data_IF_116956177643
#
_entry.id   IF_116956177643
#
_cell.length_a   1.000
_cell.length_b   1.000
_cell.length_c   1.000
_cell.angle_alpha   90.00
_cell.angle_beta   90.00
_cell.angle_gamma   90.00
#
_symmetry.space_group_name_H-M   'P 1'
#
loop_
_entity.id
_entity.type
_entity.pdbx_description
1 polymer ?
#
# COMPACT_ATOMS: atom_id res chain seq x y z
N UNK A 1 3.11 -71.28 -45.78
CA UNK A 1 4.39 -71.96 -45.10
C UNK A 1 4.70 -71.10 -43.91
N UNK A 2 4.13 -71.01 -42.63
CA UNK A 2 4.33 -70.63 -41.33
C UNK A 2 3.81 -69.40 -40.92
N UNK A 3 2.85 -69.06 -40.39
CA UNK A 3 2.71 -69.45 -39.01
C UNK A 3 3.28 -68.24 -38.02
N UNK A 4 1.84 -68.25 -37.10
CA UNK A 4 2.28 -67.57 -35.76
C UNK A 4 2.54 -66.20 -35.33
N UNK A 5 1.67 -65.69 -34.72
CA UNK A 5 1.16 -65.66 -33.18
C UNK A 5 2.10 -65.15 -32.18
N UNK A 6 1.81 -63.76 -32.11
CA UNK A 6 1.73 -63.55 -30.48
C UNK A 6 0.93 -62.35 -30.06
N UNK A 7 -0.25 -62.98 -29.89
CA UNK A 7 -1.55 -62.75 -28.78
C UNK A 7 -0.93 -62.77 -27.35
N UNK A 8 -0.44 -61.50 -26.87
CA UNK A 8 0.07 -61.54 -25.48
C UNK A 8 0.54 -60.29 -24.91
N UNK A 9 -0.53 -59.19 -24.70
CA UNK A 9 -0.29 -57.74 -23.88
C UNK A 9 -1.76 -57.48 -23.82
N UNK A 10 -2.53 -58.07 -23.54
CA UNK A 10 -4.30 -57.90 -22.79
C UNK A 10 -4.72 -58.49 -21.60
N UNK A 11 -3.46 -58.25 -20.45
CA UNK A 11 -3.77 -58.94 -19.48
C UNK A 11 -3.13 -58.15 -17.79
N UNK A 12 -3.16 -57.17 -18.17
CA UNK A 12 -2.14 -56.43 -16.63
C UNK A 12 -3.03 -55.12 -16.31
N UNK A 13 -4.11 -54.94 -16.51
CA UNK A 13 -4.73 -53.95 -15.93
C UNK A 13 -5.98 -53.85 -15.12
N UNK A 14 -6.45 -55.61 -15.06
CA UNK A 14 -8.08 -55.61 -14.65
C UNK A 14 -7.80 -56.03 -13.48
N UNK A 15 -6.83 -56.55 -12.30
CA UNK A 15 -6.57 -57.18 -11.29
C UNK A 15 -6.35 -56.01 -10.26
N UNK A 16 -6.08 -55.13 -10.42
CA UNK A 16 -5.11 -54.46 -9.21
C UNK A 16 -6.19 -53.34 -8.39
N UNK A 17 -7.65 -53.44 -9.18
CA UNK A 17 -8.46 -52.49 -8.34
C UNK A 17 -9.86 -53.07 -7.70
N UNK A 18 -9.78 -54.18 -7.40
CA UNK A 18 -10.76 -55.17 -7.00
C UNK A 18 -10.35 -55.11 -5.55
N UNK A 19 -10.14 -53.69 -4.41
CA UNK A 19 -10.11 -53.72 -2.96
C UNK A 19 -10.22 -52.12 -2.75
N UNK A 20 -10.68 -51.55 -3.70
CA UNK A 20 -11.05 -49.79 -3.34
C UNK A 20 -12.12 -49.76 -3.03
N UNK A 21 -13.25 -49.70 -2.04
CA UNK A 21 -14.22 -49.29 -2.15
C UNK A 21 -14.83 -48.22 -2.71
N UNK A 22 -15.60 -48.18 -3.57
CA UNK A 22 -16.39 -46.82 -4.17
C UNK A 22 -17.54 -46.32 -3.51
N UNK A 23 -18.06 -47.20 -2.14
CA UNK A 23 -18.54 -46.28 -1.10
C UNK A 23 -18.08 -45.36 -0.15
N UNK A 24 -19.01 -44.65 0.17
CA UNK A 24 -18.68 -43.66 1.02
C UNK A 24 -18.20 -43.96 2.51
N UNK A 25 -16.93 -43.89 3.62
CA UNK A 25 -16.88 -44.52 4.68
C UNK A 25 -16.90 -43.07 5.24
N UNK A 26 -16.44 -43.39 6.99
CA UNK A 26 -16.39 -41.99 8.19
C UNK A 26 -17.52 -41.30 7.63
N UNK A 27 -18.47 -41.29 7.67
CA UNK A 27 -19.76 -40.51 7.81
C UNK A 27 -20.14 -39.62 9.01
N UNK A 28 -19.73 -38.29 8.76
CA UNK A 28 -19.76 -37.60 9.89
C UNK A 28 -20.89 -36.26 9.67
N UNK A 29 -21.53 -36.61 10.90
CA UNK A 29 -22.49 -35.27 10.74
C UNK A 29 -21.98 -34.13 11.12
N UNK A 30 -22.27 -32.66 10.06
CA UNK A 30 -21.08 -31.60 10.38
C UNK A 30 -22.46 -30.80 11.04
N UNK A 31 -23.75 -30.22 10.33
CA UNK A 31 -25.03 -29.77 10.50
C UNK A 31 -26.10 -30.38 10.02
N UNK A 32 -26.97 -29.96 11.08
CA UNK A 32 -28.30 -30.67 10.48
C UNK A 32 -29.42 -29.36 10.73
N UNK A 33 -29.99 -29.20 9.68
CA UNK A 33 -31.41 -28.14 9.72
C UNK A 33 -32.95 -28.47 9.57
N UNK A 34 -33.64 -28.00 9.76
CA UNK A 34 -35.28 -28.01 9.23
C UNK A 34 -34.98 -28.98 7.75
N UNK A 35 -34.35 -28.58 7.11
CA UNK A 35 -34.13 -29.10 5.83
C UNK A 35 -33.15 -29.60 4.93
N UNK A 36 -31.89 -29.19 5.56
CA UNK A 36 -30.87 -29.99 5.15
C UNK A 36 -30.26 -30.71 5.74
N UNK A 37 -28.99 -31.83 6.21
CA UNK A 37 -28.45 -32.21 6.60
C UNK A 37 -26.95 -32.30 5.74
N UNK A 38 -25.66 -31.82 6.42
CA UNK A 38 -24.37 -31.78 5.82
C UNK A 38 -24.06 -32.26 6.16
N UNK A 39 -22.63 -33.39 5.63
CA UNK A 39 -21.97 -34.29 6.05
C UNK A 39 -20.70 -34.40 5.86
N UNK A 40 -19.54 -34.76 6.20
CA UNK A 40 -18.45 -34.92 5.33
C UNK A 40 -18.51 -36.58 5.29
N UNK A 41 -17.53 -37.47 4.62
CA UNK A 41 -17.61 -38.70 4.16
C UNK A 41 -16.13 -38.83 3.59
N UNK A 42 -15.75 -40.08 4.00
CA UNK A 42 -14.19 -40.20 2.95
C UNK A 42 -14.99 -41.39 1.46
N UNK A 43 -14.02 -41.20 0.49
CA UNK A 43 -13.43 -41.78 -0.90
C UNK A 43 -12.67 -41.93 -1.60
N UNK A 44 -12.08 -42.88 -1.65
CA UNK A 44 -10.64 -43.07 -1.92
C UNK A 44 -9.66 -42.50 -1.47
N UNK A 45 -9.78 -42.45 0.12
CA UNK A 45 -8.78 -41.25 0.55
C UNK A 45 -8.82 -40.34 1.08
N UNK A 46 -10.02 -39.47 0.52
CA UNK A 46 -10.60 -37.82 0.50
C UNK A 46 -11.73 -38.08 0.75
N UNK A 47 -11.80 -36.71 1.67
CA UNK A 47 -12.68 -36.08 2.49
C UNK A 47 -13.78 -35.39 1.13
N UNK A 48 -14.77 -36.01 1.60
CA UNK A 48 -15.61 -35.14 -0.02
C UNK A 48 -17.06 -34.77 1.28
N UNK A 49 -17.90 -33.56 0.79
CA UNK A 49 -19.00 -32.70 1.60
C UNK A 49 -19.97 -34.00 0.98
N UNK A 50 -21.32 -33.98 1.71
CA UNK A 50 -22.62 -34.86 1.35
C UNK A 50 -23.61 -33.60 1.70
N UNK A 51 -24.45 -33.24 0.77
CA UNK A 51 -25.35 -32.21 0.98
C UNK A 51 -26.65 -32.75 0.45
N UNK A 52 -27.25 -33.63 1.65
CA UNK A 52 -28.61 -34.19 1.54
C UNK A 52 -30.02 -33.46 2.29
N UNK A 53 -30.74 -34.00 2.22
CA UNK A 53 -32.51 -33.42 2.79
C UNK A 53 -32.50 -34.19 3.99
N UNK A 54 -33.32 -33.75 5.18
CA UNK A 54 -33.70 -34.13 6.45
C UNK A 54 -34.54 -34.45 6.24
N UNK A 55 -34.30 -35.74 6.95
CA UNK A 55 -35.53 -37.19 6.91
C UNK A 55 -37.04 -36.69 6.93
N UNK A 56 -37.10 -35.32 7.42
CA UNK A 56 -38.61 -34.60 7.94
C UNK A 56 -38.95 -34.58 6.40
N UNK A 57 -38.75 -33.85 5.22
CA UNK A 57 -38.66 -33.51 4.05
C UNK A 57 -38.14 -34.33 2.68
N UNK A 58 -37.02 -34.99 3.65
CA UNK A 58 -36.67 -36.10 2.32
C UNK A 58 -37.42 -36.32 1.54
N UNK A 59 -38.85 -36.75 1.60
CA UNK A 59 -39.90 -37.52 0.77
C UNK A 59 -40.62 -36.26 0.01
N UNK A 60 -40.32 -35.31 0.39
CA UNK A 60 -41.15 -34.12 -0.18
C UNK A 60 -40.25 -33.85 -1.81
N UNK A 61 -41.75 -33.87 -2.75
CA UNK A 61 -41.29 -33.78 -4.27
C UNK A 61 -40.80 -32.64 -4.31
N UNK A 62 -41.33 -31.33 -3.90
CA UNK A 62 -41.03 -29.84 -3.70
C UNK A 62 -39.08 -29.77 -3.41
N UNK A 63 -39.12 -30.07 -2.20
CA UNK A 63 -37.49 -30.28 -1.62
C UNK A 63 -36.74 -31.06 -2.62
N UNK A 64 -37.17 -32.23 -2.98
CA UNK A 64 -36.02 -32.88 -3.99
C UNK A 64 -35.73 -32.19 -5.51
N UNK A 65 -36.56 -31.63 -5.67
CA UNK A 65 -36.38 -30.79 -6.76
C UNK A 65 -35.82 -29.58 -6.64
N UNK A 66 -35.89 -28.77 -5.18
CA UNK A 66 -34.70 -27.83 -5.11
C UNK A 66 -33.48 -28.62 -5.70
N UNK A 67 -33.53 -29.55 -4.38
CA UNK A 67 -31.83 -30.39 -3.97
C UNK A 67 -31.10 -30.48 -5.52
N UNK A 68 -32.00 -30.99 -6.67
CA UNK A 68 -31.62 -31.37 -7.95
C UNK A 68 -31.42 -29.58 -8.86
N UNK A 69 -32.04 -28.98 -8.58
CA UNK A 69 -32.33 -27.52 -9.32
C UNK A 69 -30.87 -26.86 -8.64
N UNK A 70 -30.24 -26.92 -7.59
CA UNK A 70 -28.96 -26.95 -6.70
C UNK A 70 -27.68 -27.35 -7.66
N UNK A 71 -28.02 -28.73 -7.86
CA UNK A 71 -26.69 -29.73 -8.61
C UNK A 71 -26.72 -28.69 -9.61
N UNK A 72 -28.00 -28.54 -10.63
CA UNK A 72 -27.69 -28.67 -11.87
C UNK A 72 -27.08 -26.97 -11.99
N UNK A 73 -27.78 -26.34 -11.19
CA UNK A 73 -26.13 -24.56 -11.14
C UNK A 73 -25.00 -24.89 -10.49
N UNK A 74 -25.07 -25.52 -9.61
CA UNK A 74 -23.57 -26.12 -9.17
C UNK A 74 -22.80 -26.41 -10.90
N UNK A 75 -23.09 -27.52 -11.20
CA UNK A 75 -22.37 -27.90 -12.22
C UNK A 75 -22.16 -27.28 -14.00
N UNK A 76 -22.69 -26.23 -13.78
CA UNK A 76 -22.42 -24.75 -14.79
C UNK A 76 -21.05 -24.14 -14.12
N UNK A 77 -20.93 -24.77 -12.77
CA UNK A 77 -19.92 -23.33 -12.52
C UNK A 77 -18.76 -24.07 -11.65
N UNK A 78 -17.41 -23.62 -12.54
CA UNK A 78 -16.08 -23.78 -12.45
C UNK A 78 -14.95 -22.51 -12.39
N UNK A 79 -14.89 -22.50 -10.70
CA UNK A 79 -13.92 -21.49 -10.23
C UNK A 79 -13.43 -21.48 -9.40
N UNK A 80 -12.20 -20.81 -9.32
CA UNK A 80 -11.24 -21.22 -7.89
C UNK A 80 -11.99 -20.87 -6.70
N UNK A 81 -13.04 -19.94 -7.03
CA UNK A 81 -13.40 -19.11 -5.31
C UNK A 81 -14.74 -19.94 -5.38
N UNK A 82 -15.34 -20.57 -6.11
CA UNK A 82 -16.81 -21.56 -5.83
C UNK A 82 -16.22 -22.85 -5.85
N UNK A 83 -17.19 -23.36 -4.85
CA UNK A 83 -17.38 -24.86 -4.32
C UNK A 83 -17.69 -25.46 -5.42
N UNK A 84 -17.17 -26.99 -5.86
CA UNK A 84 -17.26 -27.90 -6.93
C UNK A 84 -18.21 -28.90 -6.64
N UNK A 85 -19.45 -29.09 -7.14
CA UNK A 85 -20.33 -30.03 -7.25
C UNK A 85 -19.72 -31.05 -8.00
N UNK A 86 -20.13 -32.72 -7.64
CA UNK A 86 -19.66 -33.66 -8.45
C UNK A 86 -20.96 -34.50 -9.14
N UNK A 87 -21.70 -34.22 -8.21
CA UNK A 87 -22.91 -35.31 -8.90
C UNK A 87 -24.20 -35.54 -7.65
N UNK A 88 -25.20 -36.00 -7.94
CA UNK A 88 -26.03 -36.92 -6.83
C UNK A 88 -25.89 -38.04 -6.77
N UNK A 89 -25.70 -38.25 -5.83
CA UNK A 89 -25.82 -40.22 -4.92
C UNK A 89 -26.73 -40.21 -4.06
N UNK A 90 -27.24 -41.60 -3.88
CA UNK A 90 -27.97 -41.94 -3.06
C UNK A 90 -26.77 -42.46 -1.62
N UNK A 91 -26.91 -42.07 -0.74
CA UNK A 91 -25.93 -42.18 0.39
C UNK A 91 -26.91 -42.98 1.65
N UNK A 92 -26.32 -43.86 2.14
CA UNK A 92 -27.11 -44.87 2.92
C UNK A 92 -27.35 -43.86 4.34
N UNK A 93 -28.40 -44.49 4.81
CA UNK A 93 -28.79 -43.27 5.82
C UNK A 93 -28.98 -41.89 5.61
N UNK A 94 -28.49 -40.96 4.56
CA UNK A 94 -28.84 -40.04 4.16
C UNK A 94 -29.72 -39.73 3.31
N UNK A 95 -29.88 -40.54 2.25
CA UNK A 95 -30.62 -40.73 0.29
C UNK A 95 -29.74 -39.97 0.03
N UNK A 96 -30.83 -38.96 -1.00
CA UNK A 96 -30.11 -38.25 -1.95
C UNK A 96 -29.19 -36.99 -1.39
N UNK A 97 -28.15 -37.01 -2.03
CA UNK A 97 -27.04 -36.22 -1.24
C UNK A 97 -26.15 -35.57 -3.22
N UNK A 98 -26.06 -34.36 -2.99
CA UNK A 98 -24.98 -33.84 -3.95
C UNK A 98 -23.60 -34.12 -3.13
N UNK A 99 -22.99 -34.69 -3.84
CA UNK A 99 -21.57 -34.52 -3.72
C UNK A 99 -20.37 -33.60 -4.22
N UNK A 100 -19.75 -32.76 -2.91
CA UNK A 100 -19.25 -31.60 -2.86
C UNK A 100 -17.56 -31.93 -2.63
N UNK A 101 -16.99 -31.16 -3.32
CA UNK A 101 -15.36 -31.18 -2.59
C UNK A 101 -15.33 -30.70 -1.08
N UNK A 102 -14.71 -31.67 -0.71
CA UNK A 102 -14.60 -31.01 1.05
C UNK A 102 -13.55 -29.74 0.95
N UNK A 103 -14.38 -28.51 1.64
CA UNK A 103 -13.14 -27.35 1.25
C UNK A 103 -12.64 -27.82 3.26
N UNK A 104 -11.51 -27.53 3.19
CA UNK A 104 -10.80 -27.55 4.91
C UNK A 104 -10.60 -25.98 4.66
N UNK A 105 -11.29 -25.15 6.11
CA UNK A 105 -11.29 -24.28 6.11
C UNK A 105 -12.80 -23.56 7.22
N UNK A 106 -11.89 -22.80 7.45
CA UNK A 106 -13.53 -21.92 8.58
C UNK A 106 -14.26 -20.64 7.97
N UNK A 107 -15.28 -21.08 8.07
CA UNK A 107 -16.57 -19.62 8.01
C UNK A 107 -15.64 -18.15 7.92
N UNK A 108 -15.52 -17.43 6.78
CA UNK A 108 -15.13 -15.96 6.52
C UNK A 108 -16.10 -15.24 8.68
N UNK A 109 -17.23 -16.08 8.48
CA UNK A 109 -17.58 -14.82 10.12
C UNK A 109 -16.68 -15.71 11.11
N UNK A 110 -16.10 -16.63 11.28
CA UNK A 110 -15.11 -17.19 12.26
C UNK A 110 -13.66 -16.59 12.06
N UNK A 111 -13.18 -16.75 10.65
CA UNK A 111 -12.10 -15.94 10.56
C UNK A 111 -12.22 -14.47 10.84
N UNK A 112 -13.53 -13.56 10.44
CA UNK A 112 -12.88 -12.25 10.65
C UNK A 112 -12.92 -12.11 12.53
N UNK A 113 -13.00 -12.89 13.36
CA UNK A 113 -12.98 -12.91 14.60
C UNK A 113 -11.33 -13.18 14.97
N UNK A 114 -10.57 -13.26 14.21
CA UNK A 114 -9.09 -13.08 14.14
C UNK A 114 -8.70 -11.46 13.87
N UNK A 115 -7.61 -11.65 13.90
CA UNK A 115 -6.90 -9.98 13.85
C UNK A 115 -6.36 -10.79 12.20
N UNK A 116 -6.51 -9.72 11.30
CA UNK A 116 -5.91 -9.52 9.80
C UNK A 116 -5.21 -8.27 9.13
N UNK A 117 -4.49 -7.86 9.01
CA UNK A 117 -4.02 -7.34 7.71
C UNK A 117 -5.25 -6.77 6.58
N UNK A 118 -5.02 -4.87 6.68
CA UNK A 118 -6.09 -4.82 5.46
C UNK A 118 -5.27 -5.40 4.40
N UNK A 119 -4.20 -5.74 4.26
CA UNK A 119 -4.38 -6.33 2.78
C UNK A 119 -4.94 -7.73 2.61
N UNK A 120 -4.94 -8.36 3.76
CA UNK A 120 -5.56 -9.69 3.87
C UNK A 120 -6.78 -9.73 3.64
N UNK A 121 -7.62 -8.71 4.10
CA UNK A 121 -8.59 -8.35 4.35
C UNK A 121 -9.01 -7.72 2.61
N UNK A 122 -8.50 -6.82 2.32
CA UNK A 122 -8.63 -6.57 0.46
C UNK A 122 -8.46 -8.00 -0.20
N UNK A 123 -7.38 -8.53 -0.42
CA UNK A 123 -7.35 -9.91 -0.40
C UNK A 123 -8.54 -10.74 -0.72
N UNK A 124 -8.83 -11.03 0.56
CA UNK A 124 -9.87 -12.02 0.41
C UNK A 124 -11.52 -11.14 -0.11
N UNK A 125 -11.78 -9.60 0.03
CA UNK A 125 -12.73 -8.90 -1.16
C UNK A 125 -12.72 -8.83 -1.81
N UNK A 126 -11.05 -9.15 -2.36
CA UNK A 126 -11.43 -9.14 -4.36
C UNK A 126 -11.67 -10.71 -4.97
N UNK A 127 -11.06 -11.74 -4.24
CA UNK A 127 -11.50 -13.16 -4.77
C UNK A 127 -12.83 -13.30 -4.28
N UNK A 128 -13.61 -13.03 -3.54
CA UNK A 128 -15.01 -12.59 -3.43
C UNK A 128 -15.63 -11.70 -4.63
N UNK A 129 -15.28 -11.23 -4.75
CA UNK A 129 -15.87 -10.18 -6.07
C UNK A 129 -15.75 -10.75 -6.76
N UNK A 130 -14.71 -11.54 -7.61
CA UNK A 130 -13.91 -12.64 -8.54
C UNK A 130 -14.90 -13.54 -8.39
N UNK A 131 -15.20 -14.81 -7.46
CA UNK A 131 -16.42 -15.40 -7.32
C UNK A 131 -17.94 -15.18 -7.68
N UNK A 132 -17.99 -13.91 -7.22
CA UNK A 132 -19.52 -13.52 -7.54
C UNK A 132 -19.51 -12.83 -8.82
N UNK A 133 -18.94 -12.32 -9.20
CA UNK A 133 -18.87 -11.31 -10.98
C UNK A 133 -18.55 -12.68 -11.98
N UNK A 134 -17.79 -14.09 -11.13
CA UNK A 134 -18.18 -15.58 -12.39
C UNK A 134 -19.77 -15.52 -12.19
N UNK A 135 -19.88 -15.83 -11.14
CA UNK A 135 -21.57 -16.74 -11.12
C UNK A 135 -22.66 -15.76 -12.34
N UNK A 136 -22.32 -14.01 -11.93
CA UNK A 136 -23.17 -13.35 -12.49
C UNK A 136 -23.17 -13.68 -14.26
N UNK A 137 -22.01 -13.56 -14.74
CA UNK A 137 -21.59 -13.85 -15.63
C UNK A 137 -22.12 -15.24 -16.45
N UNK A 138 -22.69 -16.18 -15.35
CA UNK A 138 -23.32 -17.28 -16.00
C UNK A 138 -24.86 -16.94 -15.89
N UNK A 139 -25.15 -16.13 -15.53
CA UNK A 139 -26.82 -15.63 -15.22
C UNK A 139 -27.14 -15.52 -14.20
N UNK A 140 -26.24 -16.35 -13.27
CA UNK A 140 -26.61 -16.93 -11.57
C UNK A 140 -26.72 -15.55 -10.50
N UNK A 141 -27.76 -15.49 -10.11
CA UNK A 141 -27.58 -14.40 -8.42
C UNK A 141 -27.61 -15.26 -7.06
N UNK A 142 -26.71 -15.51 -6.49
CA UNK A 142 -26.57 -16.43 -5.39
C UNK A 142 -27.74 -16.10 -4.06
N UNK A 143 -28.02 -14.52 -4.03
CA UNK A 143 -29.28 -14.54 -2.89
C UNK A 143 -28.97 -14.76 -1.38
N UNK A 144 -27.95 -15.41 -0.96
CA UNK A 144 -27.95 -15.61 -0.02
C UNK A 144 -26.50 -15.34 0.54
N UNK A 145 -26.13 -14.16 0.03
CA UNK A 145 -24.46 -13.79 0.16
C UNK A 145 -24.71 -13.47 1.78
N UNK A 146 -23.45 -14.35 2.56
CA UNK A 146 -23.56 -14.02 3.97
C UNK A 146 -21.83 -14.56 4.34
N UNK A 147 -21.40 -14.53 5.74
CA UNK A 147 -19.96 -14.94 6.11
C UNK A 147 -20.09 -16.20 5.68
N UNK A 148 -21.34 -16.58 6.65
CA UNK A 148 -21.54 -18.43 6.84
C UNK A 148 -20.98 -19.13 5.84
N UNK A 149 -21.75 -18.67 4.51
CA UNK A 149 -21.33 -18.86 3.15
C UNK A 149 -20.66 -18.81 2.27
N UNK A 150 -18.95 -17.93 2.99
CA UNK A 150 -17.96 -18.32 2.39
C UNK A 150 -17.28 -19.29 3.25
N UNK A 151 -16.33 -20.04 2.59
CA UNK A 151 -14.65 -20.58 3.24
C UNK A 151 -13.80 -19.97 2.98
N UNK A 152 -12.86 -19.90 4.18
CA UNK A 152 -11.66 -18.96 4.01
C UNK A 152 -10.92 -20.48 4.24
N UNK A 153 -10.14 -21.55 3.21
CA UNK A 153 -9.60 -22.06 3.16
C UNK A 153 -7.99 -22.51 4.45
N UNK A 154 -7.89 -23.08 5.20
CA UNK A 154 -6.42 -23.06 6.05
C UNK A 154 -5.10 -23.10 5.45
N UNK A 155 -5.11 -23.67 3.91
CA UNK A 155 -4.36 -23.14 3.03
C UNK A 155 -4.22 -22.39 2.25
N UNK A 156 -3.42 -21.71 2.09
CA UNK A 156 -2.96 -19.62 1.82
C UNK A 156 -4.73 -18.99 1.52
N UNK A 157 -5.12 -19.23 2.44
CA UNK A 157 -6.13 -18.21 2.90
C UNK A 157 -7.03 -17.99 1.22
N UNK A 158 -7.72 -18.73 0.83
CA UNK A 158 -8.39 -18.67 -0.28
C UNK A 158 -9.96 -18.71 -0.24
N UNK A 159 -10.68 -17.85 -0.78
CA UNK A 159 -12.27 -17.63 -0.38
C UNK A 159 -13.19 -18.90 -1.46
N UNK A 160 -13.46 -19.64 -0.73
CA UNK A 160 -14.67 -20.22 -1.41
C UNK A 160 -15.85 -20.53 -1.09
N UNK A 161 -17.12 -19.91 -2.15
CA UNK A 161 -18.20 -19.74 -1.95
C UNK A 161 -18.78 -20.65 -2.06
N UNK A 162 -19.78 -20.84 -0.98
CA UNK A 162 -20.51 -22.36 -0.63
C UNK A 162 -21.80 -22.11 -0.94
N UNK A 163 -22.60 -23.02 -0.85
CA UNK A 163 -23.91 -22.93 -0.95
C UNK A 163 -25.38 -22.24 -1.59
N UNK A 164 -25.73 -22.83 -3.06
CA UNK A 164 -26.85 -21.77 -3.77
C UNK A 164 -28.13 -22.24 -3.83
N UNK A 165 -28.65 -22.77 -2.18
CA UNK A 165 -29.54 -23.08 -2.11
C UNK A 165 -30.70 -22.43 -2.51
N UNK A 166 -30.63 -20.97 -2.51
CA UNK A 166 -31.58 -19.93 -2.59
C UNK A 166 -31.23 -19.60 -4.20
N UNK A 167 -30.50 -19.58 -4.93
CA UNK A 167 -30.03 -19.03 -6.02
C UNK A 167 -31.25 -18.81 -7.57
N UNK A 168 -32.43 -20.05 -7.31
CA UNK A 168 -33.07 -20.45 -8.08
C UNK A 168 -34.63 -20.49 -7.24
N UNK A 169 -35.10 -19.90 -6.15
CA UNK A 169 -36.33 -19.71 -5.22
C UNK A 169 -37.30 -18.72 -5.73
N UNK A 170 -38.45 -19.27 -5.23
CA UNK A 170 -39.73 -18.25 -5.19
C UNK A 170 -39.50 -17.50 -3.49
N UNK A 171 -40.04 -16.18 -3.82
CA UNK A 171 -40.68 -15.53 -3.00
C UNK A 171 -41.17 -15.92 -1.03
N UNK A 172 -41.88 -17.00 -1.54
CA UNK A 172 -42.29 -17.82 0.09
C UNK A 172 -41.11 -18.54 1.18
N UNK A 173 -39.96 -19.12 0.09
CA UNK A 173 -38.76 -19.12 0.88
C UNK A 173 -38.17 -18.61 1.19
N UNK A 174 -37.57 -17.60 0.37
CA UNK A 174 -36.85 -16.02 0.97
C UNK A 174 -37.14 -15.70 2.10
N UNK A 175 -38.47 -15.26 2.41
CA UNK A 175 -39.61 -15.16 3.16
C UNK A 175 -39.61 -15.56 4.55
N UNK A 176 -39.16 -16.99 4.65
CA UNK A 176 -39.19 -17.62 5.94
C UNK A 176 -37.58 -17.84 6.38
N UNK A 177 -36.71 -17.07 5.79
CA UNK A 177 -35.38 -16.93 5.97
C UNK A 177 -34.88 -16.70 7.69
N UNK A 178 -34.12 -17.20 8.13
CA UNK A 178 -33.24 -16.90 9.36
C UNK A 178 -33.20 -15.32 9.90
N UNK A 179 -33.51 -14.59 10.78
CA UNK A 179 -33.49 -13.09 11.04
C UNK A 179 -31.65 -13.05 11.08
N UNK A 180 -31.18 -13.47 11.17
CA UNK A 180 -29.45 -13.68 11.03
C UNK A 180 -29.24 -13.35 9.62
N UNK A 181 -30.14 -14.21 8.53
CA UNK A 181 -29.41 -14.02 7.20
C UNK A 181 -30.60 -12.86 6.30
N UNK A 182 -31.32 -12.26 7.15
CA UNK A 182 -32.32 -11.23 6.48
C UNK A 182 -31.32 -9.79 7.08
N UNK A 183 -30.42 -9.47 8.16
CA UNK A 183 -29.24 -8.43 7.88
C UNK A 183 -28.66 -8.60 6.62
N UNK A 184 -28.61 -9.74 5.56
CA UNK A 184 -27.74 -9.27 4.51
C UNK A 184 -28.25 -9.38 3.19
N UNK A 185 -29.91 -9.65 3.49
CA UNK A 185 -30.81 -9.50 2.30
C UNK A 185 -31.16 -7.66 2.24
N UNK A 186 -30.61 -7.46 0.75
CA UNK A 186 -31.02 -5.91 0.29
C UNK A 186 -32.96 -6.10 0.84
N UNK A 187 -33.09 -4.96 0.98
CA UNK A 187 -34.69 -4.07 0.98
C UNK A 187 -35.33 -4.62 0.37
N UNK A 188 -34.99 -4.84 -1.43
CA UNK A 188 -35.82 -5.24 -2.32
C UNK A 188 -36.28 -6.70 -2.53
N UNK A 189 -35.25 -7.14 -2.33
CA UNK A 189 -35.41 -8.80 -2.07
C UNK A 189 -36.09 -9.39 -0.89
N UNK A 190 -36.38 -8.61 -0.03
CA UNK A 190 -37.56 -8.74 1.11
C UNK A 190 -38.96 -8.48 0.44
N UNK A 191 -39.01 -7.96 -0.55
CA UNK A 191 -40.36 -7.76 -1.08
C UNK A 191 -40.44 -8.37 -2.59
N UNK A 192 -39.89 -8.87 -3.22
CA UNK A 192 -40.10 -9.71 -4.11
C UNK A 192 -38.91 -10.56 -4.23
N UNK A 193 -39.88 -11.64 -5.15
CA UNK A 193 -38.77 -13.18 -5.30
C UNK A 193 -37.62 -12.63 -6.99
N UNK A 194 -37.79 -11.60 -7.59
CA UNK A 194 -37.23 -11.03 -8.99
C UNK A 194 -35.47 -11.23 -8.97
N UNK A 195 -34.82 -11.94 -9.52
CA UNK A 195 -33.57 -11.95 -9.23
C UNK A 195 -32.86 -10.91 -9.87
N UNK A 196 -32.06 -10.45 -9.12
CA UNK A 196 -31.11 -9.04 -9.64
C UNK A 196 -29.95 -9.01 -8.93
N UNK A 197 -28.75 -9.24 -9.89
CA UNK A 197 -27.40 -9.06 -9.56
C UNK A 197 -26.86 -7.88 -8.52
N UNK A 198 -27.89 -6.65 -8.36
CA UNK A 198 -27.37 -5.49 -7.10
C UNK A 198 -27.76 -6.34 -6.21
N UNK A 199 -29.14 -7.23 -5.93
CA UNK A 199 -28.96 -8.21 -4.47
C UNK A 199 -27.86 -8.46 -3.91
N UNK A 200 -26.83 -9.08 -4.99
CA UNK A 200 -25.93 -9.26 -3.95
C UNK A 200 -24.61 -8.46 -3.98
N UNK A 201 -24.35 -7.49 -4.94
CA UNK A 201 -23.61 -6.11 -4.52
C UNK A 201 -24.34 -5.93 -3.55
N UNK A 202 -25.09 -5.53 -2.64
CA UNK A 202 -25.84 -5.20 -1.37
C UNK A 202 -25.42 -6.02 0.30
N UNK A 203 -25.37 -7.07 -0.67
CA UNK A 203 -25.37 -8.37 0.76
C UNK A 203 -23.60 -8.03 0.68
N UNK A 204 -22.82 -7.98 -0.56
CA UNK A 204 -21.17 -7.88 -0.89
C UNK A 204 -21.33 -6.15 0.19
N UNK A 205 -21.74 -5.40 0.36
CA UNK A 205 -21.85 -4.20 0.98
C UNK A 205 -21.85 -4.63 2.34
N UNK A 206 -22.44 -5.05 3.04
CA UNK A 206 -23.10 -5.20 4.73
C UNK A 206 -21.80 -6.38 4.43
N UNK A 207 -21.36 -7.43 4.14
CA UNK A 207 -20.15 -8.23 4.45
C UNK A 207 -18.75 -6.92 4.52
N UNK A 208 -19.09 -6.30 3.51
CA UNK A 208 -17.45 -5.74 3.61
C UNK A 208 -17.45 -5.04 4.25
N UNK A 209 -18.81 -3.81 5.03
CA UNK A 209 -18.99 -3.21 6.25
C UNK A 209 -18.32 -3.64 7.64
N UNK A 210 -18.11 -5.05 7.53
CA UNK A 210 -17.26 -5.88 8.66
C UNK A 210 -16.15 -5.74 8.76
N UNK A 211 -15.59 -5.45 7.40
CA UNK A 211 -14.06 -5.92 7.14
C UNK A 211 -13.49 -4.29 6.91
N UNK A 212 -12.47 -3.85 8.12
CA UNK A 212 -11.95 -2.94 7.57
C UNK A 212 -11.15 -2.19 6.56
N UNK A 213 -11.94 -2.44 5.41
CA UNK A 213 -11.48 -2.28 4.09
C UNK A 213 -10.78 -1.02 3.37
N UNK A 214 -11.03 0.50 4.15
CA UNK A 214 -10.94 1.37 4.07
C UNK A 214 -11.63 1.88 2.79
N UNK A 215 -12.81 1.36 2.45
CA UNK A 215 -13.50 1.84 1.24
C UNK A 215 -14.79 2.28 1.46
N UNK A 216 -14.89 2.75 2.67
CA UNK A 216 -15.96 3.20 3.14
C UNK A 216 -17.48 4.37 2.03
N UNK A 217 -16.86 4.89 1.39
CA UNK A 217 -17.48 5.16 -0.13
C UNK A 217 -18.35 4.41 -0.73
N UNK A 218 -17.52 3.46 -1.03
CA UNK A 218 -17.27 2.27 -2.51
C UNK A 218 -18.65 1.65 -1.44
N UNK A 219 -18.36 0.92 -0.35
CA UNK A 219 -19.53 0.53 0.65
C UNK A 219 -20.68 0.86 0.59
N UNK A 220 -20.41 2.35 1.29
CA UNK A 220 -21.87 2.69 1.19
C UNK A 220 -22.66 2.81 0.04
N UNK A 221 -21.70 3.23 -1.32
CA UNK A 221 -23.07 3.06 -2.30
C UNK A 221 -23.49 1.45 -2.71
N UNK A 222 -23.01 0.57 -2.29
CA UNK A 222 -23.42 -1.12 -2.26
C UNK A 222 -24.39 -1.26 -2.09
N UNK A 223 -25.00 -0.31 -0.59
CA UNK A 223 -26.29 -0.43 0.43
C UNK A 223 -27.03 0.67 0.08
N UNK A 224 -26.89 1.65 -0.95
CA UNK A 224 -28.02 2.54 -1.72
C UNK A 224 -29.12 1.94 -2.22
N UNK A 225 -29.91 2.86 -2.52
CA UNK A 225 -31.01 2.17 -3.73
C UNK A 225 -30.71 2.07 -4.75
N UNK A 226 -31.74 0.51 -4.84
CA UNK A 226 -30.56 -0.10 -5.95
C UNK A 226 -30.46 0.20 -7.69
N UNK A 227 -31.34 1.87 -7.84
CA UNK A 227 -30.88 2.51 -8.81
C UNK A 227 -29.70 3.81 -8.44
N UNK A 228 -29.07 3.19 -7.53
CA UNK A 228 -27.71 4.44 -7.21
C UNK A 228 -26.89 3.46 -6.92
N UNK A 229 -27.17 2.19 -6.45
CA UNK A 229 -26.14 1.08 -6.53
C UNK A 229 -25.50 1.33 -7.68
N UNK A 230 -24.06 -0.15 -7.34
CA UNK A 230 -23.41 -0.32 -8.56
C UNK A 230 -24.08 -1.39 -9.24
N UNK A 231 -24.47 -1.39 -10.82
CA UNK A 231 -25.00 -2.07 -11.52
C UNK A 231 -24.80 -3.54 -12.17
N UNK A 232 -23.20 -4.09 -11.17
CA UNK A 232 -22.69 -4.89 -12.21
C UNK A 232 -21.49 -4.72 -11.10
N UNK A 233 -20.57 -6.27 -10.41
CA UNK A 233 -19.45 -6.28 -10.18
C UNK A 233 -18.31 -5.83 -10.89
N UNK A 234 -18.41 -5.94 -12.11
CA UNK A 234 -17.21 -5.10 -12.68
C UNK A 234 -16.92 -3.99 -12.42
N UNK A 235 -18.40 -2.42 -12.08
CA UNK A 235 -18.20 -1.63 -11.81
C UNK A 235 -17.88 -1.31 -10.72
N UNK A 236 -17.92 -2.52 -9.20
CA UNK A 236 -17.83 -2.14 -7.91
C UNK A 236 -16.32 -2.45 -8.27
N UNK A 237 -15.52 -3.34 -9.21
CA UNK A 237 -13.71 -3.71 -9.35
C UNK A 237 -13.46 -2.04 -9.44
N UNK A 238 -14.18 -1.67 -10.78
CA UNK A 238 -13.75 -0.13 -11.39
C UNK A 238 -13.64 0.46 -10.44
N UNK A 239 -13.94 0.70 -9.41
CA UNK A 239 -14.53 1.86 -8.45
C UNK A 239 -13.47 1.42 -7.29
N UNK A 240 -13.25 0.35 -7.02
CA UNK A 240 -11.50 0.09 -6.39
C UNK A 240 -10.98 0.60 -6.64
N UNK A 241 -10.27 -0.18 -7.78
CA UNK A 241 -8.83 -0.11 -8.70
C UNK A 241 -8.70 1.77 -9.01
N UNK A 242 -9.37 2.39 -9.27
CA UNK A 242 -9.41 3.84 -8.84
C UNK A 242 -9.08 4.64 -7.87
N UNK A 243 -9.91 3.91 -7.33
CA UNK A 243 -9.53 4.75 -5.70
C UNK A 243 -8.05 4.67 -5.86
N UNK A 244 -7.77 3.00 -5.49
CA UNK A 244 -6.24 2.89 -5.34
C UNK A 244 -5.16 3.44 -6.05
N UNK A 245 -5.63 3.57 -7.37
CA UNK A 245 -4.82 4.17 -8.52
C UNK A 245 -4.36 5.55 -7.70
N UNK A 246 -5.93 6.41 -7.48
CA UNK A 246 -5.67 7.65 -7.20
C UNK A 246 -4.85 8.24 -5.95
N UNK A 247 -4.93 7.05 -4.43
CA UNK A 247 -4.36 6.81 -3.43
C UNK A 247 -2.66 7.03 -3.93
N UNK A 248 -2.42 6.36 -4.86
CA UNK A 248 -0.73 5.57 -4.75
C UNK A 248 -0.57 7.46 -5.84
N UNK A 249 -1.03 7.73 -6.25
CA UNK A 249 -0.61 9.27 -7.41
C UNK A 249 -0.48 10.22 -6.31
N UNK A 250 -1.23 10.31 -5.25
CA UNK A 250 -1.07 11.54 -4.60
C UNK A 250 -0.36 11.17 -3.65
N UNK A 251 0.11 9.97 -2.89
CA UNK A 251 1.42 9.32 -2.47
C UNK A 251 3.13 9.92 -3.11
N UNK A 252 3.09 9.28 -4.70
CA UNK A 252 3.72 10.30 -5.69
C UNK A 252 4.18 11.25 -5.87
N UNK A 253 3.04 12.03 -5.91
CA UNK A 253 2.94 13.48 -5.78
C UNK A 253 3.75 14.49 -4.56
N UNK A 254 2.77 13.61 -3.58
CA UNK A 254 3.31 14.17 -1.95
C UNK A 254 5.13 14.05 -2.03
N UNK A 255 5.79 12.57 -2.42
CA UNK A 255 7.27 12.78 -2.27
C UNK A 255 7.92 13.53 -3.18
N UNK A 256 7.03 13.25 -4.59
CA UNK A 256 7.92 14.34 -4.98
C UNK A 256 7.92 16.27 -5.10
N UNK A 257 7.24 16.41 -4.60
CA UNK A 257 6.56 17.95 -3.47
C UNK A 257 7.74 17.38 -2.56
N UNK A 258 8.08 17.02 -1.50
CA UNK A 258 9.13 16.84 -0.72
C UNK A 258 10.66 17.04 -1.48
N UNK A 259 10.95 16.23 -1.93
CA UNK A 259 12.31 16.39 -2.82
C UNK A 259 12.58 17.85 -3.31
N UNK A 260 11.21 17.93 -4.17
CA UNK A 260 11.41 19.53 -4.55
C UNK A 260 11.73 20.34 -3.87
N UNK A 261 10.97 20.27 -2.83
CA UNK A 261 11.62 21.28 -1.33
C UNK A 261 12.88 21.44 -0.65
N UNK A 262 13.70 19.99 -0.67
CA UNK A 262 14.93 19.35 -0.52
C UNK A 262 15.86 19.64 -1.39
N UNK A 263 15.37 19.93 -2.58
CA UNK A 263 16.12 20.41 -3.49
C UNK A 263 16.50 22.16 -3.87
N UNK A 264 15.45 23.14 -3.61
CA UNK A 264 15.59 24.04 -3.57
C UNK A 264 16.11 24.95 -1.81
N UNK A 265 15.86 23.79 -1.26
CA UNK A 265 16.91 24.50 0.28
C UNK A 265 18.65 24.31 0.16
N UNK A 266 18.68 22.90 -0.15
CA UNK A 266 19.85 22.39 -0.30
C UNK A 266 20.71 23.63 -1.71
N UNK A 267 19.80 23.54 -2.66
CA UNK A 267 20.55 24.42 -3.78
C UNK A 267 20.92 26.31 -3.70
N UNK A 268 19.61 26.47 -2.80
CA UNK A 268 19.24 27.98 -1.88
C UNK A 268 20.95 27.91 -0.78
N UNK A 269 20.77 27.07 0.08
CA UNK A 269 22.30 27.54 0.79
C UNK A 269 23.39 27.02 0.40
N UNK A 270 23.37 26.57 -0.97
CA UNK A 270 24.92 26.54 -1.68
C UNK A 270 25.01 27.72 -2.33
N UNK A 271 24.17 28.26 -2.88
CA UNK A 271 24.14 29.60 -3.90
C UNK A 271 24.36 30.96 -2.58
N UNK A 272 24.12 30.81 -1.99
CA UNK A 272 24.14 31.56 -0.54
C UNK A 272 25.89 31.39 -0.07
N UNK A 273 26.40 30.50 0.48
CA UNK A 273 27.83 30.53 0.87
C UNK A 273 28.62 30.46 -0.37
N UNK A 274 28.26 30.26 -1.25
CA UNK A 274 29.22 30.65 -2.69
C UNK A 274 29.17 32.31 -2.78
N UNK A 275 28.10 33.14 -2.86
CA UNK A 275 27.53 34.04 -3.02
C UNK A 275 28.79 34.94 -1.61
N UNK A 276 29.18 34.37 -0.46
CA UNK A 276 29.78 34.86 1.13
C UNK A 276 30.98 34.86 0.57
N UNK A 277 31.20 33.63 -0.08
CA UNK A 277 32.21 33.48 -0.26
C UNK A 277 33.06 34.43 -1.11
N UNK A 278 32.39 34.24 -2.07
CA UNK A 278 33.14 35.20 -3.24
C UNK A 278 33.31 36.82 -2.61
N UNK A 279 32.31 37.37 -1.80
CA UNK A 279 32.62 38.67 -1.30
C UNK A 279 34.02 38.82 -0.30
N UNK A 280 33.84 37.82 0.07
CA UNK A 280 34.94 37.68 1.22
C UNK A 280 36.81 37.58 0.73
N UNK A 281 36.61 37.06 -0.40
CA UNK A 281 37.53 37.43 -1.56
C UNK A 281 37.92 38.60 -2.33
N UNK A 282 36.77 39.37 -2.48
CA UNK A 282 36.95 40.64 -3.43
C UNK A 282 37.14 41.86 -1.87
N UNK A 283 36.68 41.50 -1.05
CA UNK A 283 37.08 42.27 0.66
C UNK A 283 38.54 42.17 0.21
N UNK A 284 39.34 40.70 0.85
CA UNK A 284 40.62 40.16 1.02
C UNK A 284 41.71 41.45 -0.38
N UNK A 285 41.25 41.30 -1.51
CA UNK A 285 41.39 41.93 -2.88
C UNK A 285 41.41 43.53 -2.68
N UNK A 286 40.31 43.72 -1.37
CA UNK A 286 40.14 45.14 -1.28
C UNK A 286 41.61 45.65 -0.17
N UNK A 287 41.45 44.90 0.50
CA UNK A 287 42.61 45.31 2.17
C UNK A 287 44.01 45.44 1.47
N UNK A 288 44.57 43.54 0.23
CA UNK A 288 45.61 43.84 -0.22
C UNK A 288 46.02 45.33 -1.23
N UNK A 289 45.17 46.06 -1.89
CA UNK A 289 45.22 46.73 -2.82
C UNK A 289 45.54 48.33 -1.64
N UNK A 290 44.82 47.93 -0.79
CA UNK A 290 45.15 49.17 0.42
C UNK A 290 46.24 49.53 0.92
N UNK A 291 47.00 47.93 1.52
CA UNK A 291 48.08 48.18 1.56
C UNK A 291 49.23 48.26 0.56
N UNK A 292 48.97 48.01 -0.56
CA UNK A 292 50.06 48.42 -1.75
C UNK A 292 50.51 49.95 -1.91
N UNK A 293 49.07 49.90 -2.43
CA UNK A 293 49.05 51.69 -2.25
C UNK A 293 49.42 52.70 -1.34
N UNK A 294 49.29 51.82 -0.11
CA UNK A 294 50.33 52.95 0.81
C UNK A 294 51.84 52.84 1.22
N UNK A 295 52.16 52.07 0.04
CA UNK A 295 53.44 51.73 -0.18
C UNK A 295 54.65 50.61 0.69
N UNK A 296 53.87 50.00 1.41
CA UNK A 296 54.29 48.88 2.22
C UNK A 296 54.76 47.87 1.55
N UNK A 297 55.35 47.91 0.10
CA UNK A 297 55.99 47.15 -0.70
C UNK A 297 57.41 46.81 -0.45
N UNK A 298 57.49 45.99 -0.31
CA UNK A 298 58.59 45.24 -0.10
C UNK A 298 59.74 44.93 1.13
N UNK A 299 59.58 45.94 1.71
CA UNK A 299 61.06 45.95 2.55
C UNK A 299 60.81 47.25 3.93
N UNK A 300 60.24 47.11 5.24
CA UNK A 300 60.65 47.57 5.89
C UNK A 300 61.51 47.18 6.94
N UNK A 301 62.79 47.08 6.17
CA UNK A 301 64.14 46.76 6.58
C UNK A 301 65.00 47.54 6.90
N UNK A 302 64.76 49.01 6.80
CA UNK A 302 65.70 49.96 6.83
C UNK A 302 65.45 51.35 7.38
N UNK A 303 65.52 52.03 7.96
CA UNK A 303 65.15 53.72 9.19
C UNK A 303 64.51 54.25 7.16
N UNK A 304 65.43 54.05 5.99
CA UNK A 304 64.75 54.66 4.79
C UNK A 304 63.61 54.63 4.35
N UNK A 305 63.35 53.09 4.77
CA UNK A 305 62.12 52.85 4.33
C UNK A 305 61.08 53.41 4.95
N UNK A 306 61.22 54.19 5.91
CA UNK A 306 59.72 54.79 6.49
C UNK A 306 59.81 56.40 6.19
N UNK A 307 60.30 57.11 5.81
CA UNK A 307 60.40 57.87 4.18
C UNK A 307 59.37 57.91 3.34
N UNK A 308 59.11 56.34 2.73
CA UNK A 308 58.19 55.85 1.76
C UNK A 308 56.66 55.16 2.27
N UNK A 309 56.97 55.20 3.58
CA UNK A 309 55.92 54.99 4.01
C UNK A 309 54.40 56.03 3.99
N UNK A 310 53.32 56.23 3.76
CA UNK A 310 52.24 56.69 3.57
C UNK A 310 51.66 56.69 5.27
N UNK A 311 51.84 57.89 6.04
CA UNK A 311 51.68 57.79 7.11
C UNK A 311 50.04 57.76 7.44
N UNK A 312 49.24 58.35 6.46
CA UNK A 312 48.38 59.01 6.34
C UNK A 312 47.47 57.48 6.61
N UNK A 313 48.15 56.50 6.16
CA UNK A 313 47.62 55.11 6.17
C UNK A 313 47.82 53.87 7.70
N UNK A 314 48.76 54.97 8.24
CA UNK A 314 49.31 54.22 9.47
C UNK A 314 48.49 54.71 10.63
N UNK A 315 48.02 56.39 10.64
CA UNK A 315 46.91 56.95 11.34
C UNK A 315 45.30 56.43 10.95
N UNK A 316 44.81 55.92 9.94
CA UNK A 316 43.79 55.47 9.25
C UNK A 316 43.85 54.06 10.44
N UNK A 317 44.89 53.48 10.11
CA UNK A 317 44.77 51.47 11.10
C UNK A 317 45.07 52.22 12.46
N UNK A 318 45.57 53.21 13.43
CA UNK A 318 45.54 53.27 14.23
C UNK A 318 44.53 54.12 14.82
N UNK A 319 43.27 54.59 13.95
CA UNK A 319 42.02 54.96 14.23
C UNK A 319 40.94 54.23 14.11
N UNK A 320 41.40 52.71 13.67
CA UNK A 320 40.63 51.97 13.53
C UNK A 320 39.69 51.65 12.43
N UNK A 321 40.43 52.86 10.93
CA UNK A 321 39.32 53.07 9.73
C UNK A 321 40.35 52.08 8.69
N UNK A 322 39.73 51.02 9.38
CA UNK A 322 39.97 49.60 8.13
C UNK A 322 39.27 49.46 7.03
N UNK A 323 40.21 49.36 5.56
CA UNK A 323 39.94 49.58 3.80
C UNK A 323 38.46 48.34 3.99
N UNK A 324 38.70 47.32 4.62
CA UNK A 324 37.00 46.33 4.69
C UNK A 324 36.29 47.22 5.20
N UNK A 325 36.11 48.05 6.01
CA UNK A 325 35.48 48.88 6.51
C UNK A 325 33.96 49.54 5.40
N UNK A 326 34.81 50.02 4.91
CA UNK A 326 34.18 50.98 3.48
C UNK A 326 34.09 49.91 2.71
N UNK A 327 34.20 48.49 2.15
CA UNK A 327 33.67 47.54 1.14
C UNK A 327 32.48 46.76 1.83
N UNK A 328 32.29 46.73 3.47
CA UNK A 328 31.14 46.12 4.48
C UNK A 328 29.85 47.32 3.74
N UNK A 329 30.16 48.82 3.91
CA UNK A 329 29.22 49.64 3.65
C UNK A 329 29.17 49.36 2.52
N UNK A 330 29.63 49.53 0.86
CA UNK A 330 29.32 49.34 0.09
C UNK A 330 28.69 48.40 -0.64
N UNK A 331 28.55 46.84 0.23
CA UNK A 331 27.77 45.80 -0.09
C UNK A 331 26.90 45.62 0.61
N UNK A 332 26.47 46.16 1.59
CA UNK A 332 25.62 46.19 2.99
C UNK A 332 24.29 45.75 2.50
N UNK A 333 23.76 46.59 1.50
CA UNK A 333 22.49 46.46 0.53
C UNK A 333 22.22 44.82 0.05
N UNK A 334 23.01 44.18 -0.10
CA UNK A 334 23.42 43.02 -1.07
C UNK A 334 22.87 41.38 -0.19
N UNK A 335 23.32 41.85 1.27
CA UNK A 335 23.51 40.57 2.03
C UNK A 335 22.98 40.83 3.32
N UNK A 336 22.19 39.57 4.00
CA UNK A 336 21.63 39.59 5.18
C UNK A 336 22.53 40.39 6.25
N UNK A 337 21.86 40.38 7.19
CA UNK A 337 22.72 41.12 8.51
C UNK A 337 23.50 39.90 9.12
N UNK A 338 23.39 38.20 9.04
CA UNK A 338 24.31 37.50 9.26
C UNK A 338 25.03 36.83 8.12
N UNK A 339 25.23 37.24 6.84
CA UNK A 339 25.88 36.85 5.89
C UNK A 339 26.49 38.21 6.09
N UNK A 340 26.42 39.26 6.70
CA UNK A 340 27.26 40.66 7.13
C UNK A 340 28.43 40.48 7.33
N UNK A 341 28.05 40.24 9.05
CA UNK A 341 28.62 39.14 10.27
C UNK A 341 29.86 38.43 9.58
N UNK A 342 29.43 37.42 8.86
CA UNK A 342 30.41 36.15 8.41
C UNK A 342 31.42 36.72 7.73
N UNK A 343 31.23 37.71 6.46
CA UNK A 343 32.09 38.20 5.80
C UNK A 343 32.83 39.49 6.81
N UNK A 344 31.93 40.47 7.57
CA UNK A 344 33.02 41.48 8.16
C UNK A 344 34.04 40.27 9.54
N UNK A 345 33.58 39.28 9.85
CA UNK A 345 34.71 39.10 10.72
C UNK A 345 36.06 38.14 9.97
N UNK A 346 35.67 37.17 8.97
CA UNK A 346 36.71 37.17 8.04
C UNK A 346 37.38 38.02 7.59
N UNK A 347 37.18 39.23 7.31
CA UNK A 347 37.28 40.12 6.55
C UNK A 347 38.31 40.76 7.92
N UNK A 348 37.96 41.08 8.80
CA UNK A 348 38.41 41.34 9.90
C UNK A 348 39.92 40.47 10.74
N UNK A 349 39.63 39.11 10.47
CA UNK A 349 40.85 38.75 10.98
C UNK A 349 41.92 38.47 9.38
N UNK A 350 41.62 38.29 8.67
CA UNK A 350 42.33 38.98 7.27
C UNK A 350 43.23 39.87 7.21
N UNK A 351 42.62 40.73 7.68
CA UNK A 351 43.24 42.61 7.64
C UNK A 351 43.91 42.48 9.03
N UNK A 352 43.98 41.75 10.32
CA UNK A 352 44.90 42.03 11.34
C UNK A 352 46.07 41.25 11.12
N UNK A 353 45.48 39.94 10.36
CA UNK A 353 47.00 38.97 9.88
C UNK A 353 48.12 39.93 9.18
N UNK A 354 47.17 40.75 8.13
CA UNK A 354 48.36 41.48 7.37
C UNK A 354 48.81 43.12 7.99
N UNK A 355 48.11 43.57 8.54
CA UNK A 355 48.20 44.94 8.72
C UNK A 355 49.19 45.19 10.46
N UNK A 356 49.09 44.26 10.87
CA UNK A 356 49.56 43.91 12.50
C UNK A 356 51.20 43.70 12.14
N UNK A 357 51.87 42.65 11.37
CA UNK A 357 53.40 42.84 11.33
C UNK A 357 53.67 44.03 11.04
N UNK A 358 53.24 44.90 9.65
CA UNK A 358 53.36 46.68 9.22
C UNK A 358 53.43 47.70 10.93
N UNK A 359 52.36 47.37 11.32
CA UNK A 359 52.10 48.24 12.62
C UNK A 359 53.64 47.70 13.49
N UNK A 360 53.61 46.80 13.70
CA UNK A 360 54.86 46.62 14.69
C UNK A 360 55.82 46.65 14.21
N UNK A 361 56.24 46.68 13.23
CA UNK A 361 57.64 46.49 12.72
C UNK A 361 57.97 48.38 12.24
N UNK A 362 57.43 49.23 11.69
CA UNK A 362 56.82 50.68 12.05
C UNK A 362 57.49 51.31 13.68
N UNK A 363 56.72 50.89 14.34
CA UNK A 363 56.95 51.01 16.06
C UNK A 363 58.23 50.48 16.04
N UNK A 364 58.91 49.78 16.01
CA UNK A 364 60.33 49.27 16.11
C UNK A 364 61.48 50.41 15.41
N UNK A 365 61.01 50.64 13.93
CA UNK A 365 61.87 51.00 13.35
C UNK A 365 61.87 53.18 13.79
N UNK A 366 60.74 53.29 14.51
CA UNK A 366 60.21 54.41 15.17
C UNK A 366 61.51 54.61 16.46
N UNK A 367 61.01 53.52 17.28
CA UNK A 367 62.01 53.89 18.21
C UNK A 367 63.56 53.68 18.50
N UNK A 368 63.89 53.01 16.94
CA UNK A 368 65.59 52.34 16.52
C UNK A 368 66.08 54.31 16.19
N UNK A 369 64.74 54.99 15.05
CA UNK A 369 65.26 56.23 14.75
C UNK A 369 65.41 57.33 16.08
N UNK A 370 64.11 57.16 16.89
CA UNK A 370 64.00 58.39 17.84
C UNK A 370 65.64 58.20 18.71
N UNK A 371 66.29 57.20 19.41
CA UNK A 371 67.38 56.84 19.87
C UNK A 371 68.46 56.56 18.91
N UNK A 372 68.28 56.84 17.91
CA UNK A 372 70.07 57.67 17.25
C UNK A 372 69.72 59.34 16.84
N UNK A 373 68.75 59.66 17.33
CA UNK A 373 68.15 61.25 17.54
C UNK A 373 69.25 61.84 18.80
N UNK A 374 68.56 60.99 19.61
CA UNK A 374 68.96 60.85 21.01
C UNK A 374 70.46 61.05 20.92
N UNK A 375 70.93 60.12 20.82
CA UNK A 375 72.65 59.49 20.45
C UNK A 375 73.72 61.01 19.94
N UNK A 376 72.85 61.60 19.23
CA UNK A 376 73.50 62.47 18.33
C UNK A 376 74.47 62.15 16.66
N UNK A 377 73.98 61.09 16.22
CA UNK A 377 74.21 60.14 14.89
C UNK A 377 73.35 60.92 13.99
#
# INVERSE_FOLDING_TARGET
MISENDSSASGYITDSFEGVSQNFTDVEILSTSEVNVVARAKRYGRWWLLKGLNKDVANEAGYQQRLRKELELLMQLQHPHVATAIGLEEIRDLGNCIVMEYIEGITLKKWLQGEHSRKELRRIAMQLLDAVGYIHSKGIVHRDLKPDNIIITTNGDHVKLIDFGLADTDSHTILKQPAGTKKYMSPEQRLTAVADVRNDIYSLGVIFSQMNLGYDSIIIRCQKPIESRYQNISELVDAIRKRDKIKTIFLWAALALLLIVLAVTVFGQSHRAKKVDDAIVNGKSVIDKAIQEAGVAQHLDTLQSLMYLRTDFLERLQDGNHAYQQYLKEIGGEYSESELAEIANALMIYDGEQTKPIVVRFNQLKEEYDKAIEQGD
#
